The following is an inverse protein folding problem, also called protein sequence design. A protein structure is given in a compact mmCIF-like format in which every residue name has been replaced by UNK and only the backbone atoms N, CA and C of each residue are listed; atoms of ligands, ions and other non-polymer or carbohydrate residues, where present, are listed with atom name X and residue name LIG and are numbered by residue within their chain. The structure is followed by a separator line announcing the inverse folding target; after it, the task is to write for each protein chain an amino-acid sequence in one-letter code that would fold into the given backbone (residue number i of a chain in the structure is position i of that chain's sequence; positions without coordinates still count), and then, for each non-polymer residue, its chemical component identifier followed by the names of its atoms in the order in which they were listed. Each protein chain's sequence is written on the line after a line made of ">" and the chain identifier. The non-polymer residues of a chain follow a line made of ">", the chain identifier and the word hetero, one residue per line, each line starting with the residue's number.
data_IF_348371578165
#
_entry.id   IF_348371578165
#
_cell.length_a   1.000
_cell.length_b   1.000
_cell.length_c   1.000
_cell.angle_alpha   90.00
_cell.angle_beta   90.00
_cell.angle_gamma   90.00
#
_symmetry.space_group_name_H-M   'P 1'
#
loop_
_entity.id
_entity.type
_entity.pdbx_description
1 polymer ?
#
# COMPACT_ATOMS: atom_id res chain seq x y z
N UNK A 1 -23.88 11.64 19.54
CA UNK A 1 -22.77 12.31 20.13
C UNK A 1 -22.67 13.44 20.18
N UNK A 2 -23.34 13.91 21.36
CA UNK A 2 -23.21 15.21 21.17
C UNK A 2 -21.45 16.02 22.22
N UNK A 3 -20.35 16.50 21.13
CA UNK A 3 -19.41 17.09 21.45
C UNK A 3 -19.68 18.06 22.23
N UNK A 4 -19.42 17.97 23.66
CA UNK A 4 -19.87 19.27 24.75
C UNK A 4 -18.57 19.97 24.09
N UNK A 5 -18.36 21.43 24.49
CA UNK A 5 -18.23 22.43 24.34
C UNK A 5 -16.17 22.86 24.53
N UNK A 6 -15.87 21.79 23.22
CA UNK A 6 -14.06 21.70 23.48
C UNK A 6 -13.24 22.99 22.98
N UNK A 7 -12.59 24.17 23.54
CA UNK A 7 -12.75 25.39 23.10
C UNK A 7 -11.14 25.33 22.12
N UNK A 8 -10.18 24.01 22.05
CA UNK A 8 -9.45 23.64 21.03
C UNK A 8 -10.12 23.19 19.92
N UNK A 9 -11.28 22.79 19.94
CA UNK A 9 -12.04 23.07 18.37
C UNK A 9 -12.70 23.98 17.49
N UNK A 10 -12.61 25.05 18.23
CA UNK A 10 -12.77 26.21 17.53
C UNK A 10 -11.82 26.90 16.75
N UNK A 11 -12.92 26.33 14.87
CA UNK A 11 -11.57 27.08 14.23
C UNK A 11 -11.57 25.52 13.06
N UNK A 12 -11.88 24.48 13.71
CA UNK A 12 -11.84 23.65 13.14
C UNK A 12 -12.81 22.29 12.27
N UNK A 13 -12.99 21.79 11.24
CA UNK A 13 -14.14 21.76 10.24
C UNK A 13 -13.85 19.95 10.76
N UNK A 14 -14.73 19.43 11.55
CA UNK A 14 -14.79 17.96 11.70
C UNK A 14 -15.73 17.22 10.56
N UNK A 15 -15.33 16.50 9.86
CA UNK A 15 -15.57 15.70 8.45
C UNK A 15 -15.78 14.05 8.77
N UNK A 16 -16.79 13.08 8.63
CA UNK A 16 -16.64 12.03 8.44
C UNK A 16 -16.51 11.59 7.12
N UNK A 17 -15.93 11.13 6.57
CA UNK A 17 -15.70 10.73 5.21
C UNK A 17 -16.22 8.91 5.55
N UNK A 18 -17.21 8.79 4.74
CA UNK A 18 -18.37 7.27 4.82
C UNK A 18 -17.89 7.03 3.18
N UNK A 19 -17.21 6.01 3.02
CA UNK A 19 -17.03 5.51 1.33
C UNK A 19 -17.58 4.50 0.37
N UNK A 20 -18.77 5.01 -0.42
CA UNK A 20 -19.73 4.34 -0.61
C UNK A 20 -18.70 2.69 -1.59
N UNK A 21 -17.49 3.35 -1.86
CA UNK A 21 -16.36 2.21 -2.38
C UNK A 21 -14.71 2.09 -2.12
N UNK A 22 -14.43 1.58 -2.13
CA UNK A 22 -12.85 1.45 -1.70
C UNK A 22 -12.41 0.82 -2.68
N UNK A 23 -11.34 1.31 -3.48
CA UNK A 23 -10.31 0.38 -4.77
C UNK A 23 -9.09 0.84 -4.10
N UNK A 24 -8.13 -0.06 -4.26
CA UNK A 24 -6.75 -0.09 -4.81
C UNK A 24 -6.22 -1.06 -5.70
N UNK A 25 -5.14 -0.60 -6.16
CA UNK A 25 -4.16 -1.17 -7.64
C UNK A 25 -2.85 -1.26 -7.20
N UNK A 26 -2.32 -2.37 -7.16
CA UNK A 26 -1.02 -2.73 -6.74
C UNK A 26 -0.02 -3.38 -7.77
N UNK A 27 0.88 -3.01 -8.03
CA UNK A 27 2.09 -2.94 -9.13
C UNK A 27 3.40 -4.12 -8.44
N UNK A 28 3.09 -5.25 -8.74
CA UNK A 28 3.93 -6.48 -8.49
C UNK A 28 4.99 -6.92 -9.92
N UNK A 29 5.21 -5.85 -10.55
CA UNK A 29 5.96 -6.59 -11.85
C UNK A 29 5.38 -7.41 -12.59
N UNK A 30 3.75 -7.30 -12.97
CA UNK A 30 3.07 -7.78 -13.87
C UNK A 30 3.65 -8.18 -15.26
N UNK A 31 4.20 -6.75 -15.64
CA UNK A 31 4.98 -6.67 -16.68
C UNK A 31 6.27 -7.03 -17.29
N UNK A 32 7.14 -6.88 -16.31
CA UNK A 32 8.51 -6.82 -16.20
C UNK A 32 8.72 -8.35 -16.59
N UNK A 33 9.97 -8.31 -17.29
CA UNK A 33 10.82 -9.49 -17.53
C UNK A 33 11.41 -10.25 -16.12
N UNK A 34 11.82 -11.84 -16.46
CA UNK A 34 12.16 -12.16 -15.51
C UNK A 34 13.27 -11.57 -14.82
N UNK A 35 14.43 -11.21 -15.38
CA UNK A 35 15.71 -10.81 -15.54
C UNK A 35 15.39 -9.36 -14.62
N UNK A 36 14.65 -8.73 -14.93
CA UNK A 36 14.43 -7.63 -14.55
C UNK A 36 13.39 -7.62 -12.87
N UNK A 37 13.14 -8.54 -12.69
CA UNK A 37 12.11 -9.10 -12.01
C UNK A 37 13.17 -9.45 -10.45
N UNK A 38 14.28 -10.44 -10.76
CA UNK A 38 15.03 -10.64 -10.30
C UNK A 38 16.12 -9.62 -9.62
N UNK A 39 15.89 -8.37 -10.44
CA UNK A 39 16.94 -7.26 -10.01
C UNK A 39 16.78 -6.50 -8.86
N UNK A 40 15.10 -6.65 -9.17
CA UNK A 40 14.35 -5.76 -8.14
C UNK A 40 14.09 -6.69 -7.05
N UNK A 41 13.91 -8.11 -6.80
CA UNK A 41 13.70 -8.65 -5.99
C UNK A 41 15.25 -8.49 -5.07
N UNK A 42 16.56 -8.33 -5.80
CA UNK A 42 18.02 -8.77 -4.89
C UNK A 42 17.81 -7.24 -4.20
N UNK A 43 17.62 -6.13 -4.75
CA UNK A 43 17.83 -5.06 -4.50
C UNK A 43 16.80 -4.73 -3.19
N UNK A 44 15.44 -5.42 -3.38
CA UNK A 44 14.62 -5.01 -2.00
C UNK A 44 14.97 -6.19 -0.81
N UNK A 45 15.58 -7.00 -1.29
CA UNK A 45 15.85 -7.74 0.14
C UNK A 45 17.36 -7.34 0.40
N UNK A 46 18.47 -6.90 -0.54
CA UNK A 46 19.84 -5.88 -0.01
C UNK A 46 19.34 -4.73 0.82
N UNK A 47 18.00 -4.13 0.36
CA UNK A 47 18.02 -2.97 1.20
C UNK A 47 17.34 -3.36 2.56
N UNK A 48 16.48 -4.26 2.62
CA UNK A 48 15.79 -4.74 3.77
C UNK A 48 15.21 -3.86 4.84
N UNK A 49 13.97 -2.69 4.44
CA UNK A 49 13.05 -2.03 4.76
C UNK A 49 12.17 -2.55 5.30
N UNK A 50 11.13 -1.78 5.95
CA UNK A 50 10.31 -2.63 7.11
C UNK A 50 8.83 -3.04 5.86
N UNK A 51 9.06 -2.85 4.73
CA UNK A 51 8.05 -3.22 3.68
C UNK A 51 8.73 -4.31 2.53
N UNK A 52 9.81 -4.24 2.52
CA UNK A 52 10.54 -5.02 1.72
C UNK A 52 10.21 -6.18 1.40
N UNK A 53 10.40 -6.76 2.70
CA UNK A 53 9.74 -9.09 2.80
C UNK A 53 8.55 -8.90 2.09
N UNK A 54 7.26 -7.98 2.43
CA UNK A 54 5.85 -7.57 2.31
C UNK A 54 6.25 -7.47 0.85
N UNK A 55 6.46 -6.92 0.75
CA UNK A 55 6.35 -6.65 -1.01
C UNK A 55 7.41 -7.83 -1.88
N UNK A 56 8.39 -8.27 -1.68
CA UNK A 56 8.58 -9.83 -2.00
C UNK A 56 7.73 -10.62 -2.59
N UNK A 57 7.54 -10.90 -0.82
CA UNK A 57 6.38 -11.92 -1.26
C UNK A 57 4.75 -11.70 -1.96
N UNK A 58 4.68 -10.47 -2.12
CA UNK A 58 3.36 -10.62 -2.93
C UNK A 58 3.69 -10.17 -4.65
N UNK A 59 4.95 -10.04 -4.66
CA UNK A 59 5.34 -10.20 -5.87
C UNK A 59 5.62 -11.57 -6.72
N UNK A 60 6.34 -12.45 -5.40
CA UNK A 60 6.22 -14.03 -5.91
C UNK A 60 4.96 -14.17 -5.44
N UNK A 61 3.72 -14.45 -5.21
CA UNK A 61 2.52 -14.28 -4.83
C UNK A 61 1.47 -13.94 -6.70
N UNK A 62 1.77 -12.96 -6.85
CA UNK A 62 1.08 -12.11 -7.70
C UNK A 62 1.36 -12.23 -9.06
N UNK A 63 3.11 -13.01 -9.52
CA UNK A 63 3.62 -11.92 -10.68
C UNK A 63 4.49 -13.84 -10.95
N UNK A 64 4.14 -14.20 -12.05
CA UNK A 64 3.32 -13.79 -13.28
C UNK A 64 2.12 -14.22 -12.83
N UNK A 65 1.02 -13.37 -13.14
CA UNK A 65 -0.68 -13.43 -13.04
C UNK A 65 -1.29 -14.74 -13.77
N UNK A 66 -1.11 -16.07 -12.78
CA UNK A 66 -2.05 -16.93 -13.37
C UNK A 66 -3.02 -16.81 -12.89
N UNK A 67 -4.27 -16.77 -13.40
CA UNK A 67 -5.88 -16.76 -13.26
C UNK A 67 -6.14 -18.09 -12.57
#
# INVERSE_FOLDING_TARGET
>A
MVLENEPRLHGVAIVRIIPDQVIAKFKFGQNLSEAKMDKVINRLQERSLPQDEETIELMKKYCPYSP
#
